data_IF_543347963235
#
_entry.id   IF_543347963235
#
_cell.length_a   1.000
_cell.length_b   1.000
_cell.length_c   1.000
_cell.angle_alpha   90.00
_cell.angle_beta   90.00
_cell.angle_gamma   90.00
#
_symmetry.space_group_name_H-M   'P 1'
#
loop_
_entity.id
_entity.type
_entity.pdbx_description
1 polymer ?
#
# COMPACT_ATOMS: atom_id res chain seq x y z
N UNK A 1 -8.29 -0.82 0.26
CA UNK A 1 -8.54 0.59 0.83
C UNK A 1 -8.93 1.24 -0.67
N UNK A 2 -9.92 2.13 -0.83
CA UNK A 2 -10.20 3.01 -1.92
C UNK A 2 -9.68 4.91 -2.47
N UNK A 3 -8.79 4.33 -3.46
CA UNK A 3 -7.92 5.60 -3.49
C UNK A 3 -8.51 6.72 -4.31
N UNK A 4 -8.72 8.17 -3.76
CA UNK A 4 -9.13 9.52 -4.11
C UNK A 4 -8.24 10.34 -5.02
N UNK A 5 -7.35 10.36 -4.49
CA UNK A 5 -6.14 10.81 -5.52
C UNK A 5 -5.11 10.73 -4.59
N UNK A 6 -4.00 10.62 -5.89
CA UNK A 6 -2.88 10.19 -5.72
C UNK A 6 -1.61 11.15 -6.80
N UNK A 7 -0.85 11.94 -6.06
CA UNK A 7 -0.07 12.88 -7.13
C UNK A 7 1.69 12.69 -6.78
N UNK A 8 2.86 12.91 -7.38
CA UNK A 8 3.88 12.42 -7.26
C UNK A 8 4.33 14.00 -6.88
N UNK A 9 5.56 14.55 -6.21
CA UNK A 9 5.90 15.91 -6.36
C UNK A 9 7.54 15.88 -6.47
N UNK A 10 8.13 16.70 -6.96
CA UNK A 10 9.56 16.48 -7.23
C UNK A 10 9.90 18.31 -7.47
N UNK A 11 11.08 18.04 -6.54
CA UNK A 11 11.69 19.62 -6.11
C UNK A 11 13.25 19.11 -7.25
N UNK A 12 12.78 20.30 -8.03
CA UNK A 12 14.08 20.37 -9.33
C UNK A 12 15.17 20.60 -8.55
N UNK A 13 16.22 19.70 -9.16
CA UNK A 13 17.61 19.73 -8.65
C UNK A 13 18.63 20.56 -9.45
N UNK A 14 17.89 21.01 -11.05
CA UNK A 14 19.10 21.84 -11.49
C UNK A 14 17.99 22.33 -12.59
N UNK A 15 18.30 23.55 -13.13
CA UNK A 15 17.25 24.18 -15.19
C UNK A 15 18.57 23.36 -15.33
N UNK A 16 17.69 22.55 -16.22
CA UNK A 16 18.09 21.92 -18.02
C UNK A 16 17.85 22.70 -18.58
N UNK A 17 17.67 21.97 -20.27
CA UNK A 17 17.17 23.04 -20.80
C UNK A 17 15.30 23.69 -21.21
N UNK A 18 15.39 24.21 -21.65
CA UNK A 18 14.24 25.41 -21.83
C UNK A 18 13.05 24.37 -22.72
N UNK A 19 13.45 23.34 -22.89
CA UNK A 19 12.64 22.11 -24.28
C UNK A 19 11.35 21.39 -23.50
N UNK A 20 10.48 21.54 -23.74
CA UNK A 20 8.98 20.64 -22.94
C UNK A 20 8.94 19.61 -23.24
N UNK A 21 8.77 18.54 -22.35
CA UNK A 21 9.00 17.40 -22.39
C UNK A 21 7.40 16.94 -21.89
N UNK A 22 7.51 15.42 -22.30
CA UNK A 22 5.97 14.76 -21.95
C UNK A 22 6.52 13.13 -21.64
N UNK A 23 6.14 13.15 -20.40
CA UNK A 23 6.36 11.64 -19.75
C UNK A 23 5.03 10.91 -19.37
N UNK A 24 5.14 9.53 -19.09
CA UNK A 24 4.39 8.50 -19.00
C UNK A 24 4.89 7.83 -17.27
N UNK A 25 3.79 7.57 -16.82
CA UNK A 25 3.90 7.46 -14.80
C UNK A 25 3.16 6.23 -14.97
N UNK A 26 3.90 5.18 -14.74
CA UNK A 26 2.80 3.79 -14.52
C UNK A 26 4.10 3.42 -12.89
N UNK A 27 3.37 2.99 -12.06
CA UNK A 27 3.44 1.72 -10.93
C UNK A 27 4.61 0.18 -11.62
N UNK A 28 4.99 0.22 -10.60
CA UNK A 28 5.52 -1.33 -10.55
C UNK A 28 4.84 -2.52 -9.80
N UNK A 29 4.13 -3.12 -10.60
CA UNK A 29 3.15 -4.21 -10.02
C UNK A 29 3.90 -5.57 -9.57
N UNK A 30 4.56 -5.29 -8.12
CA UNK A 30 4.84 -5.96 -7.35
C UNK A 30 4.34 -5.88 -5.72
N UNK A 31 4.05 -6.93 -5.14
CA UNK A 31 3.66 -6.42 -4.22
C UNK A 31 4.01 -5.76 -2.68
N UNK A 32 5.49 -5.54 -2.54
CA UNK A 32 6.42 -4.98 -2.30
C UNK A 32 7.61 -4.95 -3.47
N UNK A 33 7.48 -3.63 -3.63
CA UNK A 33 9.02 -3.35 -4.58
C UNK A 33 10.24 -3.79 -4.43
N UNK A 34 10.68 -4.55 -5.00
CA UNK A 34 11.88 -4.52 -4.53
C UNK A 34 13.02 -3.29 -4.97
N UNK A 35 13.93 -3.36 -3.66
CA UNK A 35 15.01 -2.46 -4.02
C UNK A 35 15.72 -2.19 -5.58
N UNK A 36 16.25 -0.91 -5.58
CA UNK A 36 16.77 -1.05 -6.93
C UNK A 36 18.40 -1.44 -6.60
N UNK A 37 18.79 -2.10 -7.29
CA UNK A 37 20.13 -2.35 -7.39
C UNK A 37 20.72 -2.47 -8.78
N UNK A 38 21.80 -2.38 -8.96
CA UNK A 38 23.11 -2.23 -10.02
C UNK A 38 23.17 -3.69 -10.74
N UNK A 39 22.12 -4.62 -11.07
CA UNK A 39 21.86 -5.79 -11.70
C UNK A 39 20.96 -5.54 -12.54
N UNK A 40 21.17 -6.81 -13.81
CA UNK A 40 20.31 -7.35 -14.46
C UNK A 40 18.72 -7.38 -14.13
N UNK A 41 18.60 -8.20 -13.18
CA UNK A 41 17.03 -8.46 -12.67
C UNK A 41 16.57 -7.62 -12.02
N UNK A 42 17.72 -6.09 -11.84
CA UNK A 42 16.89 -4.96 -10.72
C UNK A 42 16.66 -3.62 -11.95
N UNK A 43 16.86 -4.08 -13.17
CA UNK A 43 16.73 -3.65 -14.43
C UNK A 43 15.22 -3.04 -14.31
N UNK A 44 14.84 -1.74 -14.92
CA UNK A 44 13.81 -1.29 -15.00
C UNK A 44 12.50 -1.93 -16.38
N UNK A 45 13.60 -2.26 -17.45
CA UNK A 45 13.05 -2.96 -18.36
C UNK A 45 12.26 -4.14 -17.63
N UNK A 46 12.61 -5.17 -16.94
CA UNK A 46 12.31 -6.61 -16.48
C UNK A 46 11.11 -6.16 -15.36
N UNK A 47 10.90 -5.39 -14.73
CA UNK A 47 9.83 -5.14 -13.45
C UNK A 47 8.29 -4.97 -14.16
N UNK A 48 7.57 -5.57 -14.13
CA UNK A 48 6.32 -5.82 -14.23
C UNK A 48 5.69 -4.34 -14.32
N UNK A 49 4.87 -3.99 -14.71
CA UNK A 49 3.68 -2.74 -14.59
C UNK A 49 2.53 -2.54 -14.60
N UNK A 50 2.15 -1.97 -13.92
CA UNK A 50 0.64 -1.49 -13.98
C UNK A 50 -0.06 -1.27 -15.28
N UNK A 51 -0.98 -2.03 -15.71
CA UNK A 51 -1.94 -1.13 -16.65
C UNK A 51 -2.14 -0.02 -16.89
N UNK A 52 -2.89 0.51 -15.88
CA UNK A 52 -3.24 2.05 -15.72
C UNK A 52 -1.87 3.26 -15.40
N UNK A 53 -1.91 3.80 -17.02
CA UNK A 53 -0.52 4.49 -17.03
C UNK A 53 -1.63 6.08 -16.73
N UNK A 54 -0.30 6.87 -16.38
CA UNK A 54 -0.82 8.31 -16.16
C UNK A 54 -0.26 8.88 -17.31
N UNK A 55 0.18 9.81 -18.30
CA UNK A 55 0.48 10.96 -19.29
C UNK A 55 0.50 12.73 -18.43
N UNK A 56 1.97 12.85 -18.35
CA UNK A 56 1.81 14.39 -17.66
C UNK A 56 3.02 14.64 -19.23
N UNK A 57 2.27 15.57 -19.67
CA UNK A 57 2.44 16.16 -20.81
C UNK A 57 2.98 17.57 -20.74
N UNK A 58 3.09 17.98 -21.95
CA UNK A 58 3.98 19.50 -21.58
C UNK A 58 4.52 19.90 -21.22
N UNK A 59 5.02 19.22 -20.01
CA UNK A 59 6.09 19.58 -18.67
C UNK A 59 6.95 20.93 -19.27
N UNK A 60 6.51 22.00 -18.44
CA UNK A 60 7.51 23.38 -18.96
C UNK A 60 9.29 22.84 -18.34
N UNK A 61 10.03 23.60 -18.77
CA UNK A 61 11.32 23.93 -18.07
C UNK A 61 10.91 24.26 -16.64
N UNK A 62 12.17 23.23 -15.96
CA UNK A 62 12.17 23.40 -14.34
C UNK A 62 12.84 24.27 -13.78
N UNK A 63 13.04 25.29 -12.85
CA UNK A 63 13.39 25.98 -12.12
C UNK A 63 14.20 25.84 -10.98
N UNK A 64 15.16 25.37 -10.63
CA UNK A 64 15.64 24.83 -9.18
C UNK A 64 15.31 25.67 -7.87
N UNK A 65 14.93 24.27 -7.16
CA UNK A 65 14.27 24.45 -5.57
C UNK A 65 13.00 24.53 -6.29
N UNK A 66 12.40 24.57 -7.06
CA UNK A 66 10.61 24.86 -7.43
C UNK A 66 10.32 23.45 -7.10
N UNK A 67 8.91 23.39 -7.00
CA UNK A 67 8.27 21.63 -6.62
C UNK A 67 7.09 22.04 -7.96
N UNK A 68 7.69 20.75 -8.67
CA UNK A 68 6.46 20.01 -10.12
C UNK A 68 5.79 19.04 -9.24
N UNK A 69 4.20 18.81 -9.50
CA UNK A 69 3.34 17.77 -9.40
C UNK A 69 3.05 17.36 -10.13
N UNK A 70 2.62 16.12 -10.34
CA UNK A 70 2.40 15.09 -11.56
C UNK A 70 1.07 15.28 -11.46
N UNK A 71 -0.07 15.12 -12.67
CA UNK A 71 -1.31 14.77 -12.51
C UNK A 71 -2.16 13.54 -11.61
N UNK A 72 -2.63 13.58 -11.52
CA UNK A 72 -3.51 12.32 -10.60
C UNK A 72 -3.24 10.75 -10.78
N UNK A 73 -2.52 10.31 -9.93
CA UNK A 73 -1.98 9.00 -10.77
C UNK A 73 -2.97 7.82 -9.44
N UNK A 74 -3.81 8.29 -9.29
CA UNK A 74 -4.83 7.45 -8.05
C UNK A 74 -4.88 6.10 -9.26
N UNK A 75 -5.51 6.27 -10.53
CA UNK A 75 -5.50 5.15 -11.04
C UNK A 75 -4.62 4.03 -11.07
N UNK A 76 -3.42 3.95 -11.04
CA UNK A 76 -1.96 3.52 -10.75
C UNK A 76 -1.68 3.25 -9.47
N UNK A 77 -1.83 3.75 -8.65
CA UNK A 77 -1.84 3.38 -6.68
C UNK A 77 -2.82 2.25 -6.89
N UNK A 78 -4.35 2.78 -6.92
CA UNK A 78 -5.26 1.91 -6.78
C UNK A 78 -5.04 0.16 -7.21
N UNK A 79 -4.28 0.55 -8.31
CA UNK A 79 -4.01 -1.18 -9.25
C UNK A 79 -2.89 -1.57 -8.48
N UNK A 80 -2.16 -1.03 -7.73
CA UNK A 80 -0.92 -1.59 -6.90
C UNK A 80 -1.36 -1.64 -5.61
N UNK A 81 -2.46 -1.26 -4.93
CA UNK A 81 -3.05 -1.63 -3.58
C UNK A 81 -4.10 -2.59 -3.98
N UNK A 82 -4.71 -3.07 -4.80
CA UNK A 82 -6.08 -4.25 -5.74
C UNK A 82 -4.93 -5.52 -5.46
N UNK A 83 -3.86 -5.49 -5.95
CA UNK A 83 -2.82 -6.72 -5.71
C UNK A 83 -3.34 -7.66 -4.65
N UNK A 84 -3.18 -8.81 -4.85
CA UNK A 84 -3.84 -9.83 -3.99
C UNK A 84 -2.75 -9.59 -2.67
N UNK A 85 -1.37 -9.84 -2.81
CA UNK A 85 -0.32 -9.74 -1.91
C UNK A 85 0.06 -8.41 -1.60
N UNK A 86 -0.30 -7.81 -1.62
CA UNK A 86 -0.25 -5.88 -1.34
C UNK A 86 -0.81 -5.99 0.47
N UNK A 87 -0.08 -5.42 1.28
CA UNK A 87 -0.16 -5.20 2.64
C UNK A 87 0.57 -3.90 3.11
N UNK A 88 -0.24 -3.23 4.13
CA UNK A 88 -0.10 -1.72 4.35
C UNK A 88 1.49 -2.33 4.88
N UNK A 89 2.29 -1.01 4.63
CA UNK A 89 3.58 -0.94 4.17
C UNK A 89 4.33 -1.31 3.48
N UNK A 90 3.90 -2.06 2.42
CA UNK A 90 4.81 -2.60 1.12
C UNK A 90 5.13 -1.30 0.36
N UNK A 91 6.04 -1.20 0.16
CA UNK A 91 6.60 -0.43 -1.01
C UNK A 91 6.33 -0.26 -2.02
N UNK A 92 5.99 0.78 -2.76
CA UNK A 92 5.55 1.11 -4.00
C UNK A 92 6.64 1.38 -4.68
N UNK A 93 6.49 1.23 -5.75
CA UNK A 93 7.67 1.74 -7.29
C UNK A 93 6.83 2.49 -8.23
N UNK A 94 7.62 3.68 -8.64
CA UNK A 94 7.05 4.08 -10.02
C UNK A 94 8.17 4.39 -11.22
N UNK A 95 7.93 4.41 -12.25
CA UNK A 95 8.43 4.12 -13.73
C UNK A 95 7.96 5.54 -14.16
N UNK A 96 8.72 6.55 -14.86
CA UNK A 96 8.33 7.89 -15.08
C UNK A 96 9.35 7.43 -16.81
N UNK A 97 9.12 7.74 -17.49
CA UNK A 97 9.57 7.27 -19.41
C UNK A 97 9.75 8.60 -19.82
N UNK A 98 10.21 9.03 -20.79
CA UNK A 98 9.98 9.29 -21.74
C UNK A 98 8.80 9.13 -22.83
N UNK A 99 7.79 9.96 -23.42
CA UNK A 99 6.99 9.53 -24.11
C UNK A 99 7.14 10.60 -26.10
N UNK A 100 6.99 10.06 -26.64
CA UNK A 100 7.36 10.49 -28.02
C UNK A 100 8.61 10.92 -27.74
N UNK A 101 9.03 12.15 -29.29
CA UNK A 101 10.44 12.48 -29.76
C UNK A 101 10.55 13.81 -28.91
N UNK A 102 10.60 13.78 -27.91
CA UNK A 102 11.15 15.24 -26.52
C UNK A 102 12.50 15.23 -26.50
N UNK A 103 13.37 16.32 -26.25
CA UNK A 103 14.89 16.33 -25.85
C UNK A 103 14.47 17.15 -24.64
N UNK A 104 13.53 17.17 -24.00
CA UNK A 104 13.43 18.21 -23.07
C UNK A 104 13.84 17.30 -21.78
N UNK A 105 14.48 17.98 -20.88
CA UNK A 105 15.05 16.91 -19.86
C UNK A 105 14.51 17.24 -17.99
N UNK A 106 14.58 16.86 -17.07
CA UNK A 106 14.25 17.13 -15.94
C UNK A 106 14.84 16.29 -14.68
N UNK A 107 15.66 16.98 -13.86
CA UNK A 107 16.55 16.64 -12.80
C UNK A 107 15.35 16.54 -11.34
N UNK A 108 15.43 16.08 -10.70
CA UNK A 108 15.13 15.95 -9.37
C UNK A 108 16.14 15.58 -8.43
N UNK A 109 16.07 16.13 -7.03
CA UNK A 109 16.56 15.77 -6.03
C UNK A 109 16.13 14.40 -5.76
N UNK A 110 16.83 13.56 -5.14
CA UNK A 110 16.82 12.19 -4.47
C UNK A 110 16.94 12.20 -3.23
N UNK A 111 16.95 11.65 -2.21
CA UNK A 111 16.83 11.58 -0.87
C UNK A 111 18.34 11.15 -0.85
N UNK A 112 19.06 10.12 -1.58
CA UNK A 112 20.80 9.98 -1.23
C UNK A 112 21.45 10.70 -1.94
N UNK A 113 21.17 11.81 -2.55
CA UNK A 113 21.66 12.81 -3.50
C UNK A 113 22.19 14.23 -3.18
N UNK A 114 21.15 14.29 -1.58
CA UNK A 114 21.39 15.33 -0.89
C UNK A 114 21.30 15.38 0.70
N UNK A 115 22.97 14.82 1.14
CA UNK A 115 22.42 14.49 2.67
C UNK A 115 22.09 15.65 3.88
N UNK A 116 22.52 16.51 3.40
CA UNK A 116 22.23 17.64 4.77
C UNK A 116 20.66 18.15 4.43
N UNK A 117 20.36 18.07 2.76
CA UNK A 117 18.77 18.86 2.75
C UNK A 117 17.78 17.95 2.02
N UNK A 118 18.15 16.57 2.06
CA UNK A 118 17.33 15.53 1.80
C UNK A 118 16.04 15.48 2.13
N UNK A 119 15.01 15.79 3.52
CA UNK A 119 13.95 15.12 3.70
C UNK A 119 13.12 16.57 3.20
N UNK A 120 13.20 17.29 2.78
CA UNK A 120 12.34 18.72 2.76
C UNK A 120 12.79 18.58 0.90
N UNK A 121 13.62 17.93 0.24
CA UNK A 121 13.41 17.62 -1.08
C UNK A 121 13.53 16.61 -2.32
N UNK A 122 13.71 15.71 -1.52
CA UNK A 122 13.00 14.33 -1.41
C UNK A 122 11.63 14.54 -2.26
N UNK A 123 11.44 13.42 -3.66
CA UNK A 123 10.34 12.82 -4.22
C UNK A 123 9.06 12.56 -2.70
N UNK A 124 8.07 13.43 -3.16
CA UNK A 124 6.81 12.79 -1.86
C UNK A 124 5.96 12.73 -2.96
N UNK A 125 5.59 11.28 -2.39
CA UNK A 125 4.00 10.80 -2.49
C UNK A 125 3.01 10.87 -1.50
N UNK A 126 2.13 12.14 -2.33
CA UNK A 126 1.33 12.16 -1.37
C UNK A 126 -0.36 11.36 -2.14
N UNK A 127 -0.86 10.24 -1.16
CA UNK A 127 -1.96 9.57 -1.31
C UNK A 127 -3.31 10.04 -0.45
N UNK A 128 -4.72 10.70 -1.10
CA UNK A 128 -5.86 10.90 -0.35
C UNK A 128 -6.54 9.50 -0.17
N UNK A 129 -6.91 8.76 0.21
CA UNK A 129 -8.24 7.33 0.41
C UNK A 129 -9.16 7.24 1.23
N UNK A 130 -9.73 6.75 1.52
CA UNK A 130 -10.74 6.06 2.44
C UNK A 130 -10.31 4.62 2.65
N UNK A 131 -10.66 4.32 4.50
CA UNK A 131 -10.19 3.42 5.03
C UNK A 131 -11.45 2.57 5.40
N UNK A 132 -11.34 1.30 4.64
CA UNK A 132 -12.60 0.80 4.48
C UNK A 132 -12.56 -0.12 6.08
N UNK A 133 -11.69 -0.13 6.67
CA UNK A 133 -11.73 -0.78 7.95
C UNK A 133 -13.02 -1.04 8.47
N UNK A 134 -13.61 -2.36 8.67
CA UNK A 134 -14.53 -2.70 9.79
C UNK A 134 -13.87 -1.80 11.38
N UNK A 135 -15.23 -1.56 11.89
CA UNK A 135 -15.04 -1.16 12.94
C UNK A 135 -14.05 -2.13 13.92
N UNK A 136 -13.15 -1.81 14.70
CA UNK A 136 -12.31 -2.91 15.62
C UNK A 136 -13.05 -3.44 16.51
N UNK A 137 -13.62 -4.82 15.87
CA UNK A 137 -14.76 -5.35 17.20
C UNK A 137 -14.24 -4.83 18.30
N UNK A 138 -15.47 -4.59 19.20
CA UNK A 138 -14.92 -4.76 20.84
C UNK A 138 -13.73 -5.76 21.50
N UNK A 139 -13.17 -5.36 22.50
CA UNK A 139 -12.20 -7.15 22.86
C UNK A 139 -13.36 -8.12 23.25
N UNK A 140 -13.29 -9.52 22.37
CA UNK A 140 -14.23 -10.28 22.69
C UNK A 140 -14.26 -10.62 24.08
N UNK A 141 -15.30 -10.31 25.38
CA UNK A 141 -15.10 -10.86 26.47
C UNK A 141 -14.62 -12.39 26.17
N UNK A 142 -14.05 -12.69 27.00
CA UNK A 142 -13.05 -13.93 27.22
C UNK A 142 -14.49 -14.90 27.12
N UNK A 143 -14.55 -16.25 26.83
CA UNK A 143 -15.84 -17.35 26.99
C UNK A 143 -16.38 -17.46 28.68
N UNK A 144 -17.34 -16.98 28.96
CA UNK A 144 -17.74 -17.32 30.15
C UNK A 144 -17.38 -18.98 30.22
N UNK A 145 -17.08 -19.23 31.21
CA UNK A 145 -17.01 -20.67 31.64
C UNK A 145 -17.86 -21.39 31.46
N UNK A 146 -17.81 -22.38 30.93
CA UNK A 146 -19.15 -23.10 30.85
C UNK A 146 -19.54 -23.74 32.29
N UNK A 147 -21.42 -23.24 32.86
CA UNK A 147 -21.76 -23.85 34.00
C UNK A 147 -21.51 -24.83 34.34
N UNK A 148 -21.02 -25.18 35.81
CA UNK A 148 -20.74 -26.58 36.58
C UNK A 148 -22.02 -27.48 35.99
N UNK A 149 -21.36 -29.11 35.87
CA UNK A 149 -22.48 -29.82 35.36
C UNK A 149 -23.81 -29.89 36.57
N UNK A 150 -24.80 -29.80 36.50
CA UNK A 150 -25.77 -30.04 37.09
C UNK A 150 -25.58 -31.38 38.34
N UNK A 151 -26.06 -31.22 39.53
CA UNK A 151 -25.75 -32.19 39.84
C UNK A 151 -26.46 -33.56 39.98
N UNK A 152 -25.79 -34.96 39.88
CA UNK A 152 -26.63 -35.85 39.55
C UNK A 152 -28.05 -35.59 40.17
N UNK A 153 -29.12 -36.73 39.56
CA UNK A 153 -29.91 -36.84 40.99
C UNK A 153 -29.60 -37.68 42.60
N UNK A 154 -30.47 -37.25 43.34
CA UNK A 154 -30.16 -38.05 44.87
C UNK A 154 -30.74 -39.64 43.99
N UNK A 155 -29.72 -41.01 44.59
CA UNK A 155 -30.05 -42.32 44.49
C UNK A 155 -31.35 -42.03 44.61
N UNK A 156 -31.75 -43.56 44.23
CA UNK A 156 -33.36 -43.65 44.63
C UNK A 156 -33.16 -44.59 46.13
N UNK A 157 -34.31 -44.33 46.64
CA UNK A 157 -34.50 -44.83 48.23
C UNK A 157 -34.48 -46.23 47.50
N UNK A 158 -33.81 -46.76 48.74
CA UNK A 158 -33.77 -48.68 48.85
C UNK A 158 -34.98 -49.61 48.47
N UNK A 159 -35.15 -50.56 47.83
CA UNK A 159 -36.70 -50.85 47.41
C UNK A 159 -36.64 -51.32 49.20
N UNK A 160 -37.91 -51.60 49.86
CA UNK A 160 -38.76 -52.04 50.82
C UNK A 160 -38.18 -53.80 50.44
N UNK A 161 -38.09 -54.59 52.29
CA UNK A 161 -37.82 -55.93 51.99
C UNK A 161 -38.94 -56.65 51.30
N UNK A 162 -39.10 -57.78 50.88
CA UNK A 162 -39.73 -58.59 50.38
C UNK A 162 -40.86 -59.30 51.61
N UNK A 163 -42.15 -59.03 51.56
CA UNK A 163 -43.32 -59.68 52.60
C UNK A 163 -42.50 -61.26 53.20
N UNK A 164 -42.53 -61.53 54.63
CA UNK A 164 -42.42 -62.71 54.89
C UNK A 164 -43.28 -63.91 54.45
N UNK A 165 -42.46 -64.90 54.05
CA UNK A 165 -43.14 -66.10 53.44
C UNK A 165 -44.61 -66.70 54.82
N UNK A 166 -45.61 -66.83 54.22
CA UNK A 166 -46.57 -67.31 54.56
C UNK A 166 -46.23 -69.34 55.69
N UNK A 167 -46.52 -69.20 56.33
CA UNK A 167 -46.87 -70.71 57.56
C UNK A 167 -47.14 -71.47 56.26
#
# INVERSE_FOLDING_TARGET
ATIKAATLSFTAAKPENSESTSVSIVGIAENNTRTFANTAESALSTRPRTRASVAWDSIPAWHRHEVYTSPDISAVVQELVNHQGWTEGSAMGFIIYSVGNNQGMRSAFSIDGVPLLSPQFAPLLKIVFFDHRPPSAPPSLPPSSPPPPSSPPPSPPPHPPPPPSPP
#
